data_IF_858153988608
#
_entry.id   IF_858153988608
#
_cell.length_a   1.000
_cell.length_b   1.000
_cell.length_c   1.000
_cell.angle_alpha   90.00
_cell.angle_beta   90.00
_cell.angle_gamma   90.00
#
_symmetry.space_group_name_H-M   'P 1'
#
loop_
_entity.id
_entity.type
_entity.pdbx_description
1 polymer ?
#
# COMPACT_ATOMS: atom_id res chain seq x y z
N UNK A 1 38.23 9.22 -8.46
CA UNK A 1 37.43 8.22 -7.45
C UNK A 1 36.25 8.24 -8.00
N UNK A 2 35.81 9.54 -7.44
CA UNK A 2 33.57 9.92 -7.32
C UNK A 2 33.16 9.72 -8.51
N UNK A 3 33.98 9.94 -9.65
CA UNK A 3 33.60 10.01 -11.32
C UNK A 3 33.46 8.61 -11.49
N UNK A 4 34.07 7.35 -11.34
CA UNK A 4 34.24 5.98 -11.01
C UNK A 4 33.15 5.63 -10.14
N UNK A 5 32.91 5.95 -9.20
CA UNK A 5 32.13 5.29 -8.58
C UNK A 5 30.49 5.85 -9.01
N UNK A 6 30.52 6.75 -9.53
CA UNK A 6 28.81 7.32 -10.05
C UNK A 6 28.85 6.33 -11.32
N UNK A 7 29.71 6.34 -11.63
CA UNK A 7 29.25 5.69 -13.34
C UNK A 7 29.38 3.99 -13.14
N UNK A 8 29.53 3.51 -11.98
CA UNK A 8 29.65 2.03 -11.80
C UNK A 8 28.03 1.73 -10.34
N UNK A 9 27.60 1.57 -11.20
CA UNK A 9 26.13 1.39 -10.83
C UNK A 9 25.82 -0.23 -10.07
N UNK A 10 26.98 -0.66 -9.22
CA UNK A 10 26.75 -1.65 -8.41
C UNK A 10 25.92 -1.58 -7.40
N UNK A 11 24.02 -1.79 -7.25
CA UNK A 11 23.67 -1.28 -6.43
C UNK A 11 23.85 -2.85 -5.16
N UNK A 12 23.50 -3.90 -5.69
CA UNK A 12 23.46 -5.25 -5.32
C UNK A 12 24.26 -6.40 -5.83
N UNK A 13 24.63 -7.42 -4.90
CA UNK A 13 25.91 -8.82 -5.10
C UNK A 13 25.09 -9.26 -6.41
N UNK A 14 23.84 -8.89 -6.64
CA UNK A 14 23.26 -9.50 -8.35
C UNK A 14 24.22 -9.04 -9.08
N UNK A 15 24.32 -7.54 -9.15
CA UNK A 15 24.80 -7.15 -9.93
C UNK A 15 26.58 -6.86 -10.39
N UNK A 16 27.14 -7.71 -9.28
CA UNK A 16 28.66 -8.03 -8.97
C UNK A 16 28.73 -8.85 -10.29
N UNK A 17 28.11 -10.28 -10.68
CA UNK A 17 27.76 -11.11 -11.05
C UNK A 17 27.62 -10.89 -12.83
N UNK A 18 26.67 -10.02 -12.84
CA UNK A 18 26.20 -9.61 -13.96
C UNK A 18 27.57 -8.70 -15.05
N UNK A 19 28.14 -7.75 -13.90
CA UNK A 19 29.27 -7.32 -14.11
C UNK A 19 30.41 -7.79 -14.60
N UNK A 20 30.58 -8.86 -13.70
CA UNK A 20 31.96 -9.48 -13.83
C UNK A 20 32.24 -10.71 -15.12
N UNK A 21 30.95 -10.94 -15.52
CA UNK A 21 30.33 -11.35 -17.31
C UNK A 21 30.51 -10.28 -18.22
N UNK A 22 30.41 -9.48 -18.40
CA UNK A 22 30.33 -8.00 -18.62
C UNK A 22 31.44 -7.57 -19.27
N UNK A 23 32.42 -7.84 -18.03
CA UNK A 23 34.01 -7.66 -17.58
C UNK A 23 34.70 -8.61 -18.49
N UNK A 24 34.85 -9.90 -18.65
CA UNK A 24 35.40 -10.96 -19.26
C UNK A 24 35.53 -10.88 -20.32
N UNK A 25 33.95 -10.01 -21.04
CA UNK A 25 33.85 -10.18 -22.88
C UNK A 25 34.46 -8.70 -23.29
N UNK A 26 35.28 -7.73 -22.65
CA UNK A 26 35.71 -6.40 -22.94
C UNK A 26 36.78 -6.61 -23.39
N UNK A 27 36.76 -5.93 -24.49
CA UNK A 27 38.24 -5.32 -25.05
C UNK A 27 38.81 -4.20 -24.68
N UNK A 28 38.77 -3.69 -24.05
CA UNK A 28 38.83 -2.08 -23.36
C UNK A 28 39.57 -2.26 -22.28
N UNK A 29 40.88 -1.50 -22.39
CA UNK A 29 41.53 -1.12 -21.41
C UNK A 29 41.97 0.31 -21.03
N UNK A 30 42.40 0.49 -19.76
CA UNK A 30 42.63 1.31 -19.09
C UNK A 30 42.20 1.48 -17.43
N UNK A 31 43.12 2.74 -16.89
CA UNK A 31 42.58 2.71 -15.18
C UNK A 31 41.54 2.38 -14.65
N UNK A 32 40.15 2.69 -15.30
CA UNK A 32 38.81 2.13 -14.29
C UNK A 32 38.39 0.90 -14.80
N UNK A 33 39.17 -0.13 -15.88
CA UNK A 33 38.80 -1.16 -16.15
C UNK A 33 39.55 -2.11 -15.18
N UNK A 34 40.95 -1.77 -14.85
CA UNK A 34 41.63 -2.22 -14.14
C UNK A 34 41.20 -2.24 -12.71
N UNK A 35 40.68 -1.02 -12.39
CA UNK A 35 39.91 -0.78 -10.94
C UNK A 35 38.97 -1.88 -10.63
N UNK A 36 38.26 -1.80 -11.99
CA UNK A 36 37.08 -2.62 -11.79
C UNK A 36 37.08 -4.36 -11.74
N UNK A 37 38.52 -4.71 -12.30
CA UNK A 37 38.56 -6.25 -11.95
C UNK A 37 39.34 -6.49 -10.94
N UNK A 38 40.12 -5.26 -10.14
CA UNK A 38 40.70 -5.50 -8.83
C UNK A 38 39.47 -5.62 -7.69
N UNK A 39 38.47 -4.27 -8.07
CA UNK A 39 37.08 -5.01 -7.45
C UNK A 39 36.35 -6.19 -7.30
N UNK A 40 36.08 -6.41 -8.34
CA UNK A 40 35.14 -7.96 -8.99
C UNK A 40 36.02 -8.86 -8.20
N UNK A 41 37.70 -9.61 -8.50
CA UNK A 41 38.36 -10.17 -7.96
C UNK A 41 37.76 -10.41 -6.11
N UNK A 42 37.54 -9.35 -5.72
CA UNK A 42 37.52 -9.27 -4.19
C UNK A 42 36.51 -9.82 -3.65
N UNK A 43 35.03 -9.43 -4.59
CA UNK A 43 33.89 -9.36 -4.26
C UNK A 43 32.96 -10.41 -4.94
N UNK A 44 33.05 -11.16 -6.14
CA UNK A 44 32.87 -12.14 -6.37
C UNK A 44 32.98 -13.20 -6.21
N UNK A 45 33.61 -13.87 -5.16
CA UNK A 45 33.63 -14.63 -4.62
C UNK A 45 32.14 -14.83 -3.43
N UNK A 46 32.34 -13.74 -2.91
CA UNK A 46 31.08 -13.53 -1.60
C UNK A 46 29.98 -13.19 -2.73
N UNK A 47 29.47 -12.62 -4.31
CA UNK A 47 28.44 -12.30 -4.98
C UNK A 47 27.64 -14.21 -4.99
N UNK A 48 28.55 -15.31 -5.73
CA UNK A 48 28.88 -16.43 -5.78
C UNK A 48 27.84 -17.41 -4.79
N UNK A 49 28.78 -17.00 -3.31
CA UNK A 49 28.84 -17.63 -2.25
C UNK A 49 26.87 -17.20 -2.10
N UNK A 50 26.46 -16.57 -1.92
CA UNK A 50 25.33 -15.66 -1.52
C UNK A 50 24.27 -16.24 -3.09
N UNK A 51 24.70 -16.11 -4.09
CA UNK A 51 24.23 -16.63 -5.03
C UNK A 51 23.84 -18.26 -5.20
N UNK A 52 24.47 -18.75 -4.83
CA UNK A 52 24.31 -20.43 -4.38
C UNK A 52 23.53 -20.58 -3.32
N UNK A 53 23.04 -19.41 -2.89
CA UNK A 53 22.47 -19.80 -1.72
C UNK A 53 20.52 -19.70 -2.01
N UNK A 54 20.49 -19.51 -3.00
CA UNK A 54 19.53 -19.38 -3.79
C UNK A 54 18.68 -20.07 -3.87
N UNK A 55 18.93 -21.51 -4.40
CA UNK A 55 17.60 -22.19 -4.00
C UNK A 55 17.91 -22.74 -2.55
N UNK A 56 18.33 -22.45 -2.04
CA UNK A 56 17.94 -23.12 -0.06
C UNK A 56 17.16 -21.90 0.18
N UNK A 57 16.87 -21.03 -0.21
CA UNK A 57 15.82 -20.01 0.07
C UNK A 57 14.30 -20.32 0.35
N UNK A 58 14.02 -20.50 1.23
CA UNK A 58 12.45 -21.06 1.53
C UNK A 58 11.90 -19.49 1.23
N UNK A 59 11.17 -19.60 0.47
CA UNK A 59 9.74 -18.25 -0.24
C UNK A 59 8.86 -18.18 1.32
N UNK A 60 8.79 -17.39 2.15
CA UNK A 60 7.72 -17.46 2.55
C UNK A 60 8.19 -16.83 4.08
N UNK A 61 6.89 -16.79 4.64
CA UNK A 61 7.48 -16.24 6.37
C UNK A 61 8.10 -17.86 6.94
N UNK A 62 9.06 -17.44 8.08
CA UNK A 62 9.55 -18.83 8.62
C UNK A 62 8.02 -19.52 9.32
N UNK A 63 8.10 -20.44 9.39
CA UNK A 63 6.85 -20.96 10.18
C UNK A 63 7.11 -20.56 11.54
N UNK A 64 6.25 -20.32 12.25
CA UNK A 64 6.50 -20.05 13.55
C UNK A 64 6.85 -21.20 14.45
N UNK A 65 8.04 -21.81 15.54
CA UNK A 65 8.67 -22.81 15.54
C UNK A 65 7.35 -23.28 17.52
N UNK A 66 6.98 -21.63 17.38
CA UNK A 66 6.05 -21.70 18.85
C UNK A 66 4.82 -22.19 18.22
N UNK A 67 3.82 -23.27 18.55
CA UNK A 67 2.94 -23.59 18.64
C UNK A 67 1.60 -22.06 18.54
N UNK A 68 1.13 -22.51 17.73
CA UNK A 68 -0.23 -21.41 17.52
C UNK A 68 -0.63 -21.51 18.96
N UNK A 69 -1.08 -19.61 18.95
CA UNK A 69 -1.55 -19.20 20.27
C UNK A 69 -2.62 -20.79 20.45
N UNK A 70 -3.31 -21.12 21.54
CA UNK A 70 -4.85 -21.80 21.77
C UNK A 70 -5.53 -20.97 21.27
N UNK A 71 -6.22 -21.54 20.52
CA UNK A 71 -7.66 -20.54 19.74
C UNK A 71 -8.08 -20.45 21.04
N UNK A 72 -8.73 -19.54 21.88
CA UNK A 72 -9.77 -19.27 22.29
C UNK A 72 -11.12 -19.98 21.66
N UNK A 73 -11.92 -20.56 22.53
CA UNK A 73 -13.27 -21.34 22.05
C UNK A 73 -14.29 -20.41 22.37
N UNK A 74 -13.73 -19.40 22.98
CA UNK A 74 -15.02 -18.69 23.60
C UNK A 74 -14.92 -17.01 22.30
N UNK A 75 -14.30 -17.06 21.57
CA UNK A 75 -13.67 -16.26 20.98
C UNK A 75 -15.17 -16.63 19.70
N UNK A 76 -15.83 -15.41 19.86
CA UNK A 76 -17.14 -14.98 18.95
C UNK A 76 -16.37 -14.27 17.44
N UNK A 77 -16.24 -14.43 16.59
CA UNK A 77 -16.41 -13.84 15.39
C UNK A 77 -17.53 -13.76 14.68
N UNK A 78 -17.38 -12.84 14.30
CA UNK A 78 -18.53 -11.93 13.10
C UNK A 78 -18.14 -11.31 12.42
N UNK A 79 -18.92 -10.67 11.64
CA UNK A 79 -18.57 -10.27 10.22
C UNK A 79 -18.26 -8.23 10.78
N UNK A 80 -17.43 -7.67 10.18
CA UNK A 80 -17.85 -6.21 10.65
C UNK A 80 -18.41 -5.36 9.34
N UNK A 81 -19.59 -4.56 9.90
CA UNK A 81 -20.33 -3.83 9.30
C UNK A 81 -19.98 -2.56 8.43
N UNK A 82 -19.11 -2.30 8.42
CA UNK A 82 -17.95 -1.18 7.50
C UNK A 82 -16.72 -1.86 7.06
N UNK A 83 -16.09 -2.85 6.77
CA UNK A 83 -15.04 -3.67 6.42
C UNK A 83 -15.15 -4.88 5.75
N UNK A 84 -16.35 -5.29 6.19
CA UNK A 84 -16.75 -6.67 5.88
C UNK A 84 -15.49 -7.81 5.46
N UNK A 85 -15.03 -7.49 6.88
CA UNK A 85 -14.07 -9.01 7.46
C UNK A 85 -14.45 -9.54 8.64
N UNK A 86 -14.00 -10.72 8.47
CA UNK A 86 -14.14 -11.47 10.19
C UNK A 86 -13.48 -10.77 11.00
N UNK A 87 -14.43 -10.38 12.21
CA UNK A 87 -13.35 -10.10 13.28
C UNK A 87 -14.07 -10.71 14.69
N UNK A 88 -13.34 -10.18 15.78
CA UNK A 88 -14.01 -10.82 17.18
C UNK A 88 -14.85 -9.76 17.86
N UNK A 89 -15.59 -10.04 18.48
CA UNK A 89 -16.58 -9.50 19.00
C UNK A 89 -16.12 -9.43 20.25
N UNK A 90 -16.46 -8.31 20.65
CA UNK A 90 -16.25 -7.78 22.46
C UNK A 90 -17.17 -8.45 23.02
N UNK A 91 -17.00 -8.14 24.40
CA UNK A 91 -18.29 -8.46 25.41
C UNK A 91 -19.43 -7.99 25.33
N UNK A 92 -18.93 -6.56 24.79
CA UNK A 92 -20.32 -5.29 24.65
C UNK A 92 -20.97 -5.41 23.25
N UNK A 93 -20.49 -6.43 22.38
CA UNK A 93 -21.30 -6.72 21.64
C UNK A 93 -20.95 -5.75 19.95
N UNK A 94 -20.04 -5.16 20.43
CA UNK A 94 -19.00 -4.49 19.17
C UNK A 94 -18.20 -4.92 18.66
N UNK A 95 -17.33 -5.14 17.72
CA UNK A 95 -16.47 -5.16 16.91
C UNK A 95 -15.02 -5.15 17.80
N UNK A 96 -14.18 -5.79 17.89
CA UNK A 96 -12.57 -5.60 18.60
C UNK A 96 -12.29 -4.55 17.40
N UNK A 97 -10.54 -3.80 18.02
CA UNK A 97 -10.21 -2.53 16.96
C UNK A 97 -9.48 -3.61 15.80
N UNK A 98 -9.74 -3.20 14.68
CA UNK A 98 -8.89 -3.88 13.25
C UNK A 98 -8.33 -2.69 12.63
N UNK A 99 -8.08 -3.32 11.33
CA UNK A 99 -8.01 -2.07 10.22
C UNK A 99 -6.57 -1.04 10.36
N UNK A 100 -6.32 -1.10 11.40
CA UNK A 100 -5.05 -0.43 11.70
C UNK A 100 -3.77 -0.73 11.13
N UNK A 101 -2.94 -0.25 10.12
CA UNK A 101 -1.69 -0.97 10.19
C UNK A 101 -0.52 -0.76 11.17
N UNK A 102 0.16 -1.90 12.01
CA UNK A 102 1.19 -1.41 12.49
C UNK A 102 2.44 -0.80 12.29
N UNK A 103 3.15 0.30 12.37
CA UNK A 103 4.05 0.87 11.80
C UNK A 103 5.36 0.06 11.63
N UNK A 104 5.93 0.04 11.13
CA UNK A 104 7.51 -0.20 11.10
C UNK A 104 8.43 1.14 11.35
N UNK A 105 7.63 2.50 11.25
CA UNK A 105 7.68 3.42 11.14
C UNK A 105 7.81 4.76 11.49
N UNK A 106 6.38 4.51 12.35
CA UNK A 106 5.33 5.37 13.29
C UNK A 106 4.04 5.76 12.95
N UNK A 107 3.79 5.73 11.60
CA UNK A 107 2.31 5.83 11.30
C UNK A 107 1.34 4.67 11.97
N UNK A 108 0.76 5.37 12.32
CA UNK A 108 -0.34 4.49 13.20
C UNK A 108 -1.61 4.81 12.08
N UNK A 109 -2.43 3.76 11.73
CA UNK A 109 -3.33 4.07 10.87
C UNK A 109 -4.79 3.78 11.58
N UNK A 110 -5.86 4.79 11.71
CA UNK A 110 -7.18 4.68 12.58
C UNK A 110 -7.48 3.42 12.39
N UNK A 111 -8.50 2.95 13.35
CA UNK A 111 -8.97 1.77 13.18
C UNK A 111 -9.95 1.58 12.16
N UNK A 112 -10.31 0.76 11.94
CA UNK A 112 -11.42 0.96 11.46
C UNK A 112 -12.98 1.45 12.22
N UNK A 113 -13.94 1.92 11.87
CA UNK A 113 -15.10 2.89 11.77
C UNK A 113 -15.98 1.38 12.43
N UNK A 114 -16.16 0.37 11.90
CA UNK A 114 -16.46 -0.82 12.23
C UNK A 114 -16.74 -1.19 14.22
N UNK A 115 -15.60 -0.75 14.37
CA UNK A 115 -15.60 -0.72 16.31
C UNK A 115 -16.50 -0.03 16.56
N UNK A 116 -17.09 1.14 16.38
CA UNK A 116 -18.62 1.62 17.15
C UNK A 116 -19.83 0.77 16.85
N UNK A 117 -19.45 -0.57 15.96
CA UNK A 117 -21.03 -1.05 15.17
C UNK A 117 -21.00 -2.36 15.87
N UNK A 118 -22.15 -2.96 16.24
CA UNK A 118 -22.70 -4.27 16.17
C UNK A 118 -22.24 -5.26 14.88
N UNK A 119 -21.93 -6.39 14.71
CA UNK A 119 -21.86 -7.17 13.60
C UNK A 119 -22.84 -6.71 12.63
N UNK A 120 -22.25 -6.84 11.43
CA UNK A 120 -23.37 -6.80 10.35
C UNK A 120 -24.61 -8.18 10.41
N UNK A 121 -24.39 -9.31 11.06
CA UNK A 121 -25.24 -10.44 11.21
C UNK A 121 -26.14 -9.47 12.12
N UNK A 122 -26.17 -8.94 13.01
CA UNK A 122 -26.80 -8.38 14.20
C UNK A 122 -27.67 -7.14 13.70
N UNK A 123 -26.88 -6.01 12.84
CA UNK A 123 -27.58 -4.82 12.40
C UNK A 123 -26.53 -4.17 11.24
N UNK A 124 -27.87 -3.59 10.50
CA UNK A 124 -27.22 -2.45 9.00
C UNK A 124 -26.65 -1.44 9.83
N UNK A 125 -26.62 -0.87 10.90
CA UNK A 125 -26.03 0.77 11.33
C UNK A 125 -25.11 0.79 10.71
N UNK A 126 -23.65 0.07 10.91
CA UNK A 126 -22.66 -0.08 10.12
C UNK A 126 -22.53 0.61 8.80
N UNK A 127 -23.42 -0.57 8.10
CA UNK A 127 -23.55 -0.52 6.75
C UNK A 127 -23.85 0.79 6.04
N UNK A 128 -25.20 1.46 6.69
CA UNK A 128 -25.86 2.07 6.63
C UNK A 128 -24.36 3.78 6.72
N UNK A 129 -23.89 3.80 7.93
CA UNK A 129 -22.68 4.49 8.08
C UNK A 129 -21.77 4.92 6.86
N UNK A 130 -21.69 3.83 6.19
CA UNK A 130 -20.59 4.04 5.41
C UNK A 130 -20.49 3.83 4.05
N UNK A 131 -21.93 3.78 3.53
CA UNK A 131 -22.78 4.60 2.93
C UNK A 131 -22.50 5.96 2.90
N UNK A 132 -22.94 6.57 3.53
CA UNK A 132 -23.15 7.53 4.15
C UNK A 132 -21.84 8.63 3.79
N UNK A 133 -21.11 7.88 4.57
CA UNK A 133 -19.38 8.08 4.15
C UNK A 133 -19.40 8.71 3.04
N UNK A 134 -19.36 7.56 2.27
CA UNK A 134 -18.90 7.29 0.47
C UNK A 134 -20.00 8.34 -0.13
N UNK A 135 -21.33 8.48 0.11
CA UNK A 135 -22.09 9.91 -0.55
C UNK A 135 -21.29 11.02 -0.26
N UNK A 136 -21.11 11.50 0.80
CA UNK A 136 -20.20 12.66 1.34
C UNK A 136 -18.94 12.87 0.44
N UNK A 137 -18.12 11.70 0.35
CA UNK A 137 -16.71 11.70 -0.53
C UNK A 137 -17.10 12.17 -1.87
N UNK A 138 -18.36 11.34 -2.61
CA UNK A 138 -18.73 11.45 -3.52
C UNK A 138 -19.17 12.61 -4.39
N UNK A 139 -19.82 13.54 -3.19
CA UNK A 139 -20.51 14.93 -3.02
C UNK A 139 -18.93 15.75 -2.95
N UNK A 140 -18.32 15.56 -1.96
CA UNK A 140 -16.74 16.36 -2.33
C UNK A 140 -16.47 16.41 -3.63
N UNK A 141 -15.82 15.22 -3.97
CA UNK A 141 -15.11 15.03 -5.32
C UNK A 141 -15.74 15.59 -6.38
N UNK A 142 -16.96 15.67 -6.49
CA UNK A 142 -17.50 16.11 -7.41
C UNK A 142 -17.98 17.72 -7.56
N UNK A 143 -18.03 18.10 -6.32
CA UNK A 143 -17.67 20.01 -6.03
C UNK A 143 -16.66 20.29 -6.58
N UNK A 144 -15.76 19.45 -5.77
CA UNK A 144 -13.87 19.89 -6.34
C UNK A 144 -13.61 19.76 -7.99
N UNK A 145 -14.34 18.91 -8.79
CA UNK A 145 -14.36 18.44 -10.19
C UNK A 145 -14.65 19.69 -10.67
N UNK A 146 -16.07 20.51 -10.31
CA UNK A 146 -16.43 21.38 -10.61
C UNK A 146 -15.94 22.17 -10.67
N UNK A 147 -15.54 22.72 -9.66
CA UNK A 147 -14.40 23.59 -9.39
C UNK A 147 -13.29 24.15 -9.97
N UNK A 148 -12.89 22.64 -10.51
CA UNK A 148 -11.56 22.49 -10.66
C UNK A 148 -10.84 23.53 -11.57
N UNK A 149 -11.41 24.28 -12.55
CA UNK A 149 -11.14 25.12 -13.68
C UNK A 149 -10.96 26.80 -12.82
N UNK A 150 -11.16 26.54 -11.43
CA UNK A 150 -11.20 28.06 -11.02
C UNK A 150 -10.22 28.37 -10.01
N UNK A 151 -9.70 26.79 -9.65
CA UNK A 151 -8.57 26.79 -8.93
C UNK A 151 -6.82 27.46 -9.27
N UNK A 152 -6.23 28.20 -8.04
CA UNK A 152 -4.78 28.69 -9.08
C UNK A 152 -3.65 28.30 -8.28
N UNK A 153 -4.14 27.79 -7.86
CA UNK A 153 -3.00 26.85 -6.88
C UNK A 153 -3.28 25.27 -6.35
N UNK A 154 -2.11 24.14 -6.71
CA UNK A 154 -2.20 22.93 -6.23
C UNK A 154 -1.10 22.55 -5.31
N UNK A 155 -1.59 20.96 -4.64
CA UNK A 155 -0.21 21.00 -3.73
C UNK A 155 0.04 19.56 -4.19
N UNK A 156 1.50 18.99 -4.93
CA UNK A 156 1.60 18.02 -5.67
C UNK A 156 2.67 17.39 -4.97
N UNK A 157 2.82 16.30 -5.03
CA UNK A 157 3.71 15.07 -4.70
C UNK A 157 5.04 16.00 -5.03
N UNK A 158 6.03 16.34 -4.17
CA UNK A 158 7.22 16.25 -4.61
C UNK A 158 8.23 14.69 -5.02
N UNK A 159 9.24 14.90 -5.59
CA UNK A 159 10.21 13.80 -6.07
C UNK A 159 10.41 12.95 -4.63
N UNK A 160 10.68 11.71 -4.97
CA UNK A 160 10.55 10.43 -3.88
C UNK A 160 11.73 10.99 -2.48
N UNK A 161 11.13 11.09 -1.50
CA UNK A 161 11.89 12.16 -0.65
C UNK A 161 11.96 13.52 -0.39
N UNK A 162 11.37 13.72 -0.94
CA UNK A 162 10.81 15.66 -1.36
C UNK A 162 9.38 15.97 -0.41
N UNK A 163 9.20 17.13 0.33
CA UNK A 163 8.35 17.55 1.07
C UNK A 163 7.43 17.69 -0.64
N UNK A 164 5.98 17.81 -0.06
CA UNK A 164 4.94 18.12 -0.64
C UNK A 164 5.12 20.07 -1.51
N UNK A 165 5.38 20.11 -2.79
CA UNK A 165 5.54 21.60 -3.13
C UNK A 165 4.17 21.99 -3.81
N UNK A 166 3.71 22.89 -3.45
CA UNK A 166 3.01 24.14 -3.97
C UNK A 166 3.23 24.50 -5.43
N UNK A 167 2.02 24.24 -6.99
CA UNK A 167 2.31 24.43 -7.91
C UNK A 167 1.35 25.83 -8.23
N UNK A 168 1.81 26.69 -8.66
CA UNK A 168 0.38 27.64 -9.18
C UNK A 168 0.20 28.26 -10.81
N UNK A 169 -1.01 28.59 -11.01
CA UNK A 169 -1.46 28.71 -12.61
C UNK A 169 -0.42 29.47 -13.26
N UNK A 170 0.76 29.99 -12.54
CA UNK A 170 1.66 30.84 -13.85
C UNK A 170 3.02 29.96 -13.59
N UNK A 171 3.10 28.52 -12.98
CA UNK A 171 3.99 27.46 -12.94
C UNK A 171 3.95 27.20 -14.76
N UNK A 172 5.16 26.80 -15.08
CA UNK A 172 5.01 25.95 -16.71
C UNK A 172 4.73 24.40 -16.57
N UNK A 173 4.49 24.17 -15.22
CA UNK A 173 3.98 22.51 -15.08
C UNK A 173 2.32 22.17 -14.58
N UNK A 174 1.78 23.67 -14.86
CA UNK A 174 0.65 24.17 -14.20
C UNK A 174 -0.28 22.83 -14.92
N UNK A 175 -0.87 23.16 -16.10
CA UNK A 175 -1.83 22.59 -17.01
C UNK A 175 -1.48 21.06 -16.64
N UNK A 176 -0.48 20.32 -16.62
CA UNK A 176 -0.21 18.91 -16.28
C UNK A 176 -0.83 18.89 -14.92
N UNK A 177 -0.37 19.38 -14.34
CA UNK A 177 -0.82 19.06 -12.67
C UNK A 177 -2.62 19.20 -12.51
N UNK A 178 -2.52 20.07 -13.13
CA UNK A 178 -4.25 20.37 -13.34
C UNK A 178 -4.87 19.33 -13.88
N UNK A 179 -4.53 18.71 -15.08
CA UNK A 179 -4.96 17.34 -15.83
C UNK A 179 -5.17 16.11 -14.41
N UNK A 180 -4.04 16.00 -13.96
CA UNK A 180 -3.63 15.07 -13.01
C UNK A 180 -4.80 15.05 -11.90
N UNK A 181 -4.78 16.17 -11.30
CA UNK A 181 -5.87 16.47 -10.46
C UNK A 181 -6.89 16.29 -11.12
N UNK A 182 -7.26 16.67 -11.77
CA UNK A 182 -8.99 16.10 -12.87
C UNK A 182 -9.41 14.54 -12.58
N UNK A 183 -8.22 14.37 -13.24
CA UNK A 183 -8.42 13.01 -13.49
C UNK A 183 -8.02 12.09 -11.92
N UNK A 184 -7.90 12.41 -10.91
CA UNK A 184 -7.89 11.98 -9.57
C UNK A 184 -8.95 11.89 -9.12
N UNK A 185 -9.45 12.91 -9.80
CA UNK A 185 -11.12 13.43 -8.97
C UNK A 185 -11.73 12.64 -9.78
N UNK A 186 -12.02 12.22 -10.96
CA UNK A 186 -12.77 11.35 -12.21
C UNK A 186 -12.75 9.82 -11.81
N UNK A 187 -11.64 9.66 -11.57
CA UNK A 187 -11.23 7.95 -10.85
C UNK A 187 -11.77 7.76 -9.60
N UNK A 188 -11.84 8.98 -8.94
CA UNK A 188 -12.28 8.89 -7.29
C UNK A 188 -14.13 9.32 -7.59
N UNK A 189 -14.37 9.60 -8.28
CA UNK A 189 -16.06 9.81 -8.70
C UNK A 189 -16.10 8.31 -9.05
N UNK A 190 -16.02 7.62 -10.19
CA UNK A 190 -16.83 6.02 -10.32
C UNK A 190 -16.20 5.68 -9.72
N UNK A 191 -14.86 5.42 -8.95
CA UNK A 191 -14.60 3.72 -7.91
C UNK A 191 -15.46 4.27 -6.44
N UNK A 192 -15.55 5.76 -6.17
CA UNK A 192 -16.86 6.05 -5.12
C UNK A 192 -18.39 5.50 -5.46
N UNK A 193 -18.78 5.53 -6.44
CA UNK A 193 -20.25 5.00 -7.31
C UNK A 193 -20.69 3.96 -7.31
N UNK A 194 -19.00 3.31 -7.98
CA UNK A 194 -19.36 1.59 -7.64
C UNK A 194 -19.11 0.91 -6.62
N UNK A 195 -18.49 1.53 -5.77
CA UNK A 195 -18.07 0.91 -3.86
C UNK A 195 -20.11 1.03 -3.56
N UNK A 196 -20.31 2.42 -3.77
CA UNK A 196 -21.73 3.36 -3.35
C UNK A 196 -22.86 1.73 -4.04
N UNK A 197 -22.75 1.65 -5.27
CA UNK A 197 -23.64 0.27 -6.08
C UNK A 197 -23.91 -0.32 -5.45
N UNK A 198 -22.26 -1.00 -4.86
CA UNK A 198 -22.51 -2.31 -4.51
C UNK A 198 -23.11 -2.71 -2.40
N UNK A 199 -22.44 -1.34 -2.16
CA UNK A 199 -22.65 -1.53 -0.66
C UNK A 199 -24.73 -1.11 -0.66
N UNK A 200 -25.07 -0.44 -1.28
CA UNK A 200 -26.97 -0.12 -1.28
C UNK A 200 -27.75 -1.40 -1.78
N UNK A 201 -26.69 -2.64 -2.48
CA UNK A 201 -27.34 -3.76 -3.49
C UNK A 201 -27.12 -4.70 -1.80
N UNK A 202 -26.28 -4.66 -1.18
CA UNK A 202 -25.82 -5.27 0.03
C UNK A 202 -27.14 -4.87 1.06
N UNK A 203 -27.11 -4.08 1.47
CA UNK A 203 -28.20 -2.95 2.46
C UNK A 203 -29.59 -3.46 2.23
N UNK A 204 -30.07 -3.57 0.46
CA UNK A 204 -31.25 -4.07 0.01
C UNK A 204 -31.67 -5.46 0.26
N UNK A 205 -30.64 -6.04 0.14
CA UNK A 205 -30.38 -7.73 0.60
C UNK A 205 -30.29 -8.06 2.01
N UNK A 206 -29.99 -7.36 2.96
CA UNK A 206 -29.31 -7.23 4.15
C UNK A 206 -30.83 -7.67 4.94
N UNK A 207 -31.01 -9.11 5.40
CA UNK A 207 -31.55 -9.29 6.85
C UNK A 207 -30.38 -9.72 8.13
N UNK A 208 -31.49 -9.85 9.17
CA UNK A 208 -30.60 -9.73 10.38
C UNK A 208 -30.53 -11.40 10.48
N UNK A 209 -29.48 -11.93 11.14
CA UNK A 209 -29.56 -13.67 11.39
C UNK A 209 -30.10 -13.61 12.59
N UNK A 210 -31.55 -14.51 12.57
CA UNK A 210 -32.01 -15.63 13.69
C UNK A 210 -30.68 -15.53 14.86
N UNK A 211 -31.18 -15.04 16.14
CA UNK A 211 -30.10 -15.76 17.16
C UNK A 211 -30.51 -17.23 17.31
N UNK A 212 -29.75 -18.41 16.81
CA UNK A 212 -30.09 -19.99 16.87
C UNK A 212 -29.12 -20.47 15.75
N UNK A 213 -28.93 -20.12 14.68
CA UNK A 213 -28.03 -20.52 13.44
C UNK A 213 -26.71 -20.94 13.63
N UNK A 214 -26.11 -21.09 14.87
CA UNK A 214 -25.01 -22.06 14.80
C UNK A 214 -24.16 -23.23 15.87
#
# INVERSE_FOLDING_TARGET
VQALWNSIMIMSLHDVLATARKLAKTTATGPAVEAMKAYLDEVLPLAEAVASLKDKVIRGRVPRSEPARPVNPNKIVKTCACCFRAIAVMQGGTMAHHGYQRPGDGYQTASCPGIRFRPLEVSDEGLRYIITVCEDQLSRATTALGDSDTITSLTIPGRRGQPLKKITDQDAGWANALLSYKFGLESEIRNTEEVLKSLRQRLAAWKPMEEGSA
#
